data_IF_634647449849
#
_entry.id   IF_634647449849
#
_cell.length_a   1.000
_cell.length_b   1.000
_cell.length_c   1.000
_cell.angle_alpha   90.00
_cell.angle_beta   90.00
_cell.angle_gamma   90.00
#
_symmetry.space_group_name_H-M   'P 1'
#
loop_
_entity.id
_entity.type
_entity.pdbx_description
1 polymer ?
#
# COMPACT_ATOMS: atom_id res chain seq x y z
N UNK A 1 -18.91 114.17 -14.77
CA UNK A 1 -18.55 112.68 -15.52
C UNK A 1 -20.26 112.78 -16.46
N UNK A 2 -20.11 112.84 -17.14
CA UNK A 2 -21.72 112.60 -18.32
C UNK A 2 -22.55 111.42 -17.83
N UNK A 3 -23.93 111.94 -17.53
CA UNK A 3 -24.93 112.35 -18.81
C UNK A 3 -25.71 111.09 -19.13
N UNK A 4 -26.66 110.69 -19.51
CA UNK A 4 -28.36 111.35 -19.59
C UNK A 4 -28.67 111.16 -20.86
N UNK A 5 -30.25 110.52 -20.69
CA UNK A 5 -31.33 111.00 -21.82
C UNK A 5 -31.00 109.18 -22.17
N UNK A 6 -32.21 108.31 -22.34
CA UNK A 6 -33.81 108.60 -22.52
C UNK A 6 -34.12 108.61 -24.08
N UNK A 7 -35.07 107.66 -24.05
CA UNK A 7 -35.83 108.15 -25.32
C UNK A 7 -36.69 106.53 -25.65
N UNK A 8 -37.60 106.68 -25.80
CA UNK A 8 -38.92 105.64 -26.40
C UNK A 8 -39.52 105.98 -27.97
N UNK A 9 -39.59 104.77 -28.41
CA UNK A 9 -40.70 105.25 -29.68
C UNK A 9 -40.79 103.13 -30.16
N UNK A 10 -42.39 102.81 -29.33
CA UNK A 10 -43.15 101.91 -30.42
C UNK A 10 -43.39 102.62 -31.93
N UNK A 11 -44.25 101.82 -32.70
CA UNK A 11 -44.68 100.32 -32.89
C UNK A 11 -44.10 99.47 -33.94
N UNK A 12 -45.56 98.35 -34.14
CA UNK A 12 -46.33 97.69 -34.89
C UNK A 12 -46.79 96.10 -34.65
N UNK A 13 -47.84 95.95 -34.52
CA UNK A 13 -49.02 95.72 -34.25
C UNK A 13 -49.50 94.82 -35.59
N UNK A 14 -49.89 93.34 -35.31
CA UNK A 14 -50.96 92.92 -36.29
C UNK A 14 -50.62 91.54 -36.33
N UNK A 15 -51.20 90.75 -35.22
CA UNK A 15 -51.93 89.45 -36.22
C UNK A 15 -52.79 88.48 -34.94
N UNK A 16 -54.11 88.59 -35.43
CA UNK A 16 -55.27 87.85 -34.56
C UNK A 16 -55.06 86.74 -35.23
N UNK A 17 -55.43 85.84 -34.02
CA UNK A 17 -56.79 84.75 -34.38
C UNK A 17 -57.33 83.96 -33.17
N UNK A 18 -58.20 84.97 -32.92
CA UNK A 18 -59.36 84.21 -31.46
C UNK A 18 -59.51 82.63 -32.11
N UNK A 19 -59.75 82.24 -30.73
CA UNK A 19 -61.00 80.82 -30.59
C UNK A 19 -61.68 81.33 -29.48
N UNK A 20 -62.55 81.83 -29.65
CA UNK A 20 -63.71 82.15 -28.58
C UNK A 20 -64.88 80.76 -29.01
N UNK A 21 -65.26 80.22 -27.88
CA UNK A 21 -66.14 79.50 -28.06
C UNK A 21 -65.52 78.10 -27.21
N UNK A 22 -66.78 78.15 -26.03
CA UNK A 22 -66.49 76.92 -24.81
C UNK A 22 -66.57 75.61 -25.33
N UNK A 23 -65.77 74.57 -24.91
CA UNK A 23 -66.47 73.09 -24.17
C UNK A 23 -65.77 73.05 -23.01
N UNK A 24 -66.49 72.88 -21.86
CA UNK A 24 -66.05 72.07 -20.73
C UNK A 24 -64.91 70.67 -20.98
N UNK A 25 -63.37 70.80 -20.92
CA UNK A 25 -63.20 69.89 -20.95
C UNK A 25 -61.95 70.35 -20.23
N UNK A 26 -61.68 69.31 -19.28
CA UNK A 26 -60.18 68.74 -17.77
C UNK A 26 -59.07 68.73 -18.34
N UNK A 27 -58.27 68.81 -17.25
CA UNK A 27 -56.66 69.06 -17.92
C UNK A 27 -56.21 68.20 -18.90
N UNK A 28 -55.22 68.19 -19.89
CA UNK A 28 -55.10 67.28 -21.05
C UNK A 28 -55.07 66.12 -20.61
N UNK A 29 -54.21 65.91 -19.62
CA UNK A 29 -53.78 64.46 -19.68
C UNK A 29 -54.27 63.53 -18.43
N UNK A 30 -55.67 64.08 -18.30
CA UNK A 30 -56.69 63.52 -17.56
C UNK A 30 -58.26 63.03 -18.65
N UNK A 31 -58.19 63.62 -19.81
CA UNK A 31 -59.19 62.82 -20.45
C UNK A 31 -59.39 62.04 -21.02
N UNK A 32 -60.26 61.56 -20.56
CA UNK A 32 -60.99 59.60 -20.90
C UNK A 32 -60.29 59.21 -22.05
N UNK A 33 -60.77 60.62 -23.09
CA UNK A 33 -61.16 59.84 -24.28
C UNK A 33 -59.72 59.23 -25.07
N UNK A 34 -58.54 59.99 -24.31
CA UNK A 34 -57.23 59.41 -24.47
C UNK A 34 -56.66 58.10 -24.15
N UNK A 35 -57.47 57.74 -23.47
CA UNK A 35 -57.05 56.61 -22.21
C UNK A 35 -57.60 54.96 -22.91
N UNK A 36 -58.33 54.68 -23.65
CA UNK A 36 -58.67 53.94 -24.41
C UNK A 36 -57.62 53.58 -25.74
N UNK A 37 -56.68 54.95 -26.47
CA UNK A 37 -55.77 54.42 -27.35
C UNK A 37 -54.47 53.99 -26.66
N UNK A 38 -54.29 54.83 -25.42
CA UNK A 38 -53.19 54.80 -24.65
C UNK A 38 -53.14 53.10 -24.25
N UNK A 39 -53.95 52.33 -23.73
CA UNK A 39 -54.58 51.08 -23.28
C UNK A 39 -53.64 50.23 -24.45
N UNK A 40 -54.32 50.69 -25.63
CA UNK A 40 -54.40 50.02 -27.14
C UNK A 40 -53.05 49.89 -27.20
N UNK A 41 -52.09 50.67 -26.88
CA UNK A 41 -50.58 51.23 -27.33
C UNK A 41 -49.99 49.85 -26.18
N UNK A 42 -50.74 50.30 -25.12
CA UNK A 42 -49.93 49.67 -24.16
C UNK A 42 -49.91 47.95 -23.70
N UNK A 43 -51.08 47.31 -24.72
CA UNK A 43 -50.95 46.30 -24.63
C UNK A 43 -50.47 45.65 -25.93
N UNK A 44 -50.44 46.56 -26.98
CA UNK A 44 -49.54 46.16 -28.35
C UNK A 44 -47.90 45.99 -27.63
N UNK A 45 -47.56 46.85 -26.97
CA UNK A 45 -46.27 46.81 -26.63
C UNK A 45 -45.91 45.74 -25.73
N UNK A 46 -46.85 45.11 -24.59
CA UNK A 46 -46.76 44.70 -23.48
C UNK A 46 -46.74 43.09 -23.98
N UNK A 47 -47.81 43.17 -25.35
CA UNK A 47 -47.67 41.64 -25.67
C UNK A 47 -46.08 41.32 -26.60
N UNK A 48 -45.91 42.48 -27.00
CA UNK A 48 -44.50 42.83 -28.17
C UNK A 48 -43.11 41.96 -27.26
N UNK A 49 -43.20 42.84 -26.05
CA UNK A 49 -42.19 42.83 -25.16
C UNK A 49 -42.70 41.41 -24.01
N UNK A 50 -43.71 40.62 -24.46
CA UNK A 50 -44.18 39.73 -23.29
C UNK A 50 -43.19 38.51 -24.73
N UNK A 51 -43.49 38.60 -25.80
CA UNK A 51 -43.24 37.50 -26.77
C UNK A 51 -41.54 37.16 -26.95
N UNK A 52 -41.25 38.52 -26.82
CA UNK A 52 -39.57 38.73 -26.90
C UNK A 52 -39.06 38.38 -25.56
N UNK A 53 -39.33 38.05 -24.43
CA UNK A 53 -39.09 37.74 -22.94
C UNK A 53 -39.05 36.60 -22.73
N UNK A 54 -40.65 35.43 -23.36
CA UNK A 54 -40.78 34.34 -23.32
C UNK A 54 -39.94 33.20 -24.54
N UNK A 55 -39.67 33.92 -25.32
CA UNK A 55 -38.97 33.59 -26.36
C UNK A 55 -37.41 33.32 -26.62
N UNK A 56 -36.42 34.32 -25.65
CA UNK A 56 -35.50 35.01 -25.94
C UNK A 56 -34.16 35.01 -24.61
N UNK A 57 -35.38 36.05 -23.23
CA UNK A 57 -34.72 35.46 -22.05
C UNK A 57 -34.92 34.15 -20.83
N UNK A 58 -36.43 33.93 -21.53
CA UNK A 58 -36.61 32.94 -20.66
C UNK A 58 -35.17 31.53 -20.78
N UNK A 59 -36.00 31.40 -22.22
CA UNK A 59 -34.77 30.25 -22.82
C UNK A 59 -33.20 30.26 -22.46
N UNK A 60 -32.57 31.29 -22.52
CA UNK A 60 -31.10 32.30 -22.09
C UNK A 60 -30.79 31.57 -20.23
N UNK A 61 -31.91 32.19 -19.72
CA UNK A 61 -31.91 31.45 -18.19
C UNK A 61 -32.18 30.37 -18.18
N UNK A 62 -33.00 29.21 -18.71
CA UNK A 62 -33.23 27.89 -18.65
C UNK A 62 -31.77 27.23 -18.84
N UNK A 63 -31.32 27.64 -20.30
CA UNK A 63 -29.92 26.83 -20.36
C UNK A 63 -28.69 27.05 -19.57
N UNK A 64 -29.02 28.50 -18.98
CA UNK A 64 -27.99 28.30 -17.70
C UNK A 64 -28.20 27.47 -16.53
N UNK A 65 -28.80 27.61 -16.17
CA UNK A 65 -29.49 26.22 -15.21
C UNK A 65 -29.12 24.74 -15.73
N UNK A 66 -29.74 24.21 -16.79
CA UNK A 66 -29.61 23.24 -17.03
C UNK A 66 -27.84 22.68 -17.63
N UNK A 67 -27.22 23.83 -18.17
CA UNK A 67 -26.17 23.62 -18.37
C UNK A 67 -25.35 23.45 -16.73
N UNK A 68 -25.86 24.53 -15.81
CA UNK A 68 -24.80 24.12 -14.43
C UNK A 68 -25.59 22.81 -13.62
N UNK A 69 -26.90 22.22 -13.77
CA UNK A 69 -27.13 21.12 -13.05
C UNK A 69 -26.47 20.14 -14.09
N UNK A 70 -26.24 19.77 -14.84
CA UNK A 70 -25.72 19.01 -16.27
C UNK A 70 -23.97 19.09 -15.57
N UNK A 71 -23.73 20.03 -15.42
CA UNK A 71 -22.40 20.03 -14.87
C UNK A 71 -22.02 19.55 -13.37
N UNK A 72 -22.71 19.85 -12.57
CA UNK A 72 -23.20 19.53 -11.39
C UNK A 72 -23.44 17.76 -11.06
N UNK A 73 -24.19 17.40 -12.08
CA UNK A 73 -24.51 16.15 -11.93
C UNK A 73 -23.41 15.24 -12.67
N UNK A 74 -22.85 16.01 -13.63
CA UNK A 74 -21.09 15.12 -14.28
C UNK A 74 -20.30 15.31 -12.95
N UNK A 75 -19.96 16.09 -12.62
CA UNK A 75 -19.08 16.41 -11.46
C UNK A 75 -19.10 15.38 -10.42
N UNK A 76 -20.39 15.09 -9.91
CA UNK A 76 -20.73 14.31 -8.67
C UNK A 76 -20.88 12.71 -9.34
N UNK A 77 -20.92 12.20 -10.52
CA UNK A 77 -21.00 11.10 -11.05
C UNK A 77 -19.56 10.77 -10.84
N UNK A 78 -18.48 11.42 -11.80
CA UNK A 78 -17.10 11.57 -11.75
C UNK A 78 -15.99 10.88 -10.38
N UNK A 79 -16.66 12.18 -9.77
CA UNK A 79 -16.15 11.95 -8.16
C UNK A 79 -16.62 10.56 -7.34
N UNK A 80 -18.20 10.23 -7.33
CA UNK A 80 -18.63 9.01 -7.01
C UNK A 80 -17.71 7.74 -7.89
N UNK A 81 -17.39 8.03 -8.97
CA UNK A 81 -17.09 6.61 -10.03
C UNK A 81 -15.11 6.42 -9.36
N UNK A 82 -14.59 8.27 -9.10
CA UNK A 82 -12.95 8.06 -8.82
C UNK A 82 -13.17 7.24 -7.27
N UNK A 83 -14.31 7.59 -6.35
CA UNK A 83 -14.32 7.05 -4.88
C UNK A 83 -14.57 5.88 -4.77
N UNK A 84 -15.14 4.72 -6.00
CA UNK A 84 -15.74 3.94 -6.42
C UNK A 84 -14.44 2.50 -6.85
N UNK A 85 -13.50 3.20 -7.57
CA UNK A 85 -12.31 3.13 -7.83
C UNK A 85 -10.94 3.15 -6.94
N UNK A 86 -11.10 4.30 -5.81
CA UNK A 86 -10.00 3.84 -5.03
C UNK A 86 -10.54 3.06 -3.53
N UNK A 87 -11.83 2.76 -4.04
CA UNK A 87 -12.24 1.57 -2.17
C UNK A 87 -11.82 0.39 -3.01
N UNK A 88 -12.07 0.14 -4.18
CA UNK A 88 -12.00 -0.90 -5.31
C UNK A 88 -10.30 -1.47 -5.30
N UNK A 89 -9.73 -0.20 -5.19
CA UNK A 89 -7.95 -0.23 -5.22
C UNK A 89 -7.39 -0.23 -3.84
N UNK A 90 -7.62 0.42 -3.03
CA UNK A 90 -7.99 0.30 -1.65
C UNK A 90 -8.04 -1.46 -1.04
N UNK A 91 -9.49 -2.17 -1.06
CA UNK A 91 -9.57 -3.35 -0.91
C UNK A 91 -8.76 -4.53 -1.83
N UNK A 92 -8.05 -4.24 -2.94
CA UNK A 92 -7.25 -4.89 -3.71
C UNK A 92 -5.86 -5.17 -2.99
N UNK A 93 -5.50 -3.90 -2.92
CA UNK A 93 -4.31 -3.69 -1.74
C UNK A 93 -4.06 -4.40 -0.57
N UNK A 94 -5.18 -4.14 0.38
CA UNK A 94 -5.25 -4.40 1.17
C UNK A 94 -5.55 -6.06 1.85
N UNK A 95 -6.12 -6.89 0.59
CA UNK A 95 -6.13 -8.31 0.30
C UNK A 95 -4.70 -8.67 -0.70
N UNK A 96 -3.81 -8.28 -1.28
CA UNK A 96 -2.81 -8.57 -1.52
C UNK A 96 -1.48 -8.07 -0.68
N UNK A 97 -1.81 -7.48 0.27
CA UNK A 97 -0.98 -7.17 1.37
C UNK A 97 -1.32 -7.73 2.52
N UNK A 98 -2.04 -8.99 3.29
CA UNK A 98 -2.70 -9.84 3.48
C UNK A 98 -2.34 -10.87 3.25
N UNK A 99 -2.57 -11.29 1.84
CA UNK A 99 -1.74 -12.55 1.08
C UNK A 99 -0.51 -13.22 0.97
N UNK A 100 0.11 -11.56 0.94
CA UNK A 100 1.50 -11.26 1.07
C UNK A 100 2.18 -12.01 2.53
N UNK A 101 1.48 -10.97 3.43
CA UNK A 101 2.23 -12.00 4.60
C UNK A 101 1.62 -13.11 5.14
N UNK A 102 0.38 -13.61 4.55
CA UNK A 102 0.12 -15.52 4.96
C UNK A 102 1.67 -15.67 4.17
N UNK A 103 1.91 -15.37 3.00
CA UNK A 103 3.01 -16.36 1.97
C UNK A 103 4.11 -16.16 2.96
N UNK A 104 4.20 -14.93 3.37
CA UNK A 104 5.62 -14.77 4.18
C UNK A 104 5.81 -15.55 5.71
N UNK A 105 4.87 -15.38 6.31
CA UNK A 105 4.64 -16.41 7.48
C UNK A 105 5.23 -17.58 7.17
N UNK A 106 4.08 -18.71 5.60
CA UNK A 106 3.94 -19.77 5.11
C UNK A 106 5.59 -20.16 4.83
N UNK A 107 6.34 -19.52 4.00
CA UNK A 107 7.71 -19.32 3.79
C UNK A 107 8.85 -19.61 5.37
N UNK A 108 8.42 -18.49 5.87
CA UNK A 108 9.14 -18.61 7.16
C UNK A 108 9.06 -19.87 8.26
N UNK A 109 7.49 -20.43 7.87
CA UNK A 109 7.57 -21.59 8.64
C UNK A 109 8.41 -22.76 8.11
N UNK A 110 7.83 -23.25 6.67
CA UNK A 110 8.63 -23.84 5.81
C UNK A 110 10.02 -23.93 5.83
N UNK A 111 10.45 -22.93 5.68
CA UNK A 111 11.99 -22.43 5.99
C UNK A 111 12.42 -23.04 7.36
N UNK A 112 11.95 -23.14 8.31
CA UNK A 112 11.93 -23.07 9.80
C UNK A 112 12.22 -24.83 10.02
N UNK A 113 10.56 -25.21 9.31
CA UNK A 113 10.73 -27.03 9.46
C UNK A 113 11.85 -27.62 8.73
N UNK A 114 12.17 -27.04 7.40
CA UNK A 114 13.26 -27.76 6.51
C UNK A 114 14.70 -27.61 7.29
N UNK A 115 14.97 -26.20 7.47
CA UNK A 115 16.16 -25.98 8.46
C UNK A 115 16.50 -27.15 9.83
N UNK A 116 15.18 -27.61 10.68
CA UNK A 116 15.28 -28.60 11.46
C UNK A 116 15.36 -29.54 11.14
N UNK A 117 14.06 -30.23 10.09
CA UNK A 117 14.52 -31.53 9.39
C UNK A 117 16.15 -31.77 8.94
N UNK A 118 16.55 -30.62 8.48
CA UNK A 118 18.25 -30.91 7.98
C UNK A 118 18.85 -30.93 9.09
N UNK A 119 18.96 -30.24 9.92
CA UNK A 119 19.76 -30.11 11.25
C UNK A 119 19.81 -31.52 11.90
N UNK A 120 18.58 -31.86 11.92
CA UNK A 120 18.24 -33.18 12.51
C UNK A 120 18.91 -34.70 11.84
N UNK A 121 18.23 -34.36 10.36
CA UNK A 121 19.73 -35.49 9.84
C UNK A 121 20.99 -35.89 9.71
N UNK A 122 21.30 -34.40 9.70
CA UNK A 122 23.14 -33.85 9.83
C UNK A 122 23.70 -34.71 11.25
N UNK A 123 22.57 -34.25 12.44
CA UNK A 123 22.54 -34.93 13.42
C UNK A 123 22.92 -36.13 13.88
N UNK A 124 21.76 -36.90 13.09
CA UNK A 124 21.85 -38.60 13.02
C UNK A 124 23.16 -39.15 12.38
N UNK A 125 23.41 -38.62 11.40
CA UNK A 125 24.37 -38.99 10.45
C UNK A 125 25.77 -38.71 11.15
N UNK A 126 26.12 -37.62 11.92
CA UNK A 126 26.96 -37.50 13.09
C UNK A 126 27.23 -38.67 13.82
N UNK A 127 25.89 -38.67 14.39
CA UNK A 127 25.77 -39.51 15.63
C UNK A 127 26.22 -40.75 15.23
N UNK A 128 26.10 -41.47 14.15
CA UNK A 128 26.51 -42.95 13.63
C UNK A 128 27.83 -42.57 13.24
N UNK A 129 28.68 -41.97 12.42
CA UNK A 129 29.82 -41.73 12.28
C UNK A 129 31.04 -41.81 13.85
N UNK A 130 30.21 -41.26 14.23
CA UNK A 130 30.87 -41.15 15.88
C UNK A 130 30.89 -42.50 16.86
N UNK A 131 29.87 -42.80 16.21
CA UNK A 131 29.66 -44.38 17.08
C UNK A 131 30.87 -45.34 16.11
N UNK A 132 30.54 -45.21 14.82
CA UNK A 132 31.75 -46.14 14.19
C UNK A 132 33.00 -45.86 14.49
N UNK A 133 33.73 -44.61 14.56
CA UNK A 133 34.70 -43.95 15.09
C UNK A 133 34.78 -44.43 16.34
N UNK A 134 33.90 -44.54 17.33
CA UNK A 134 34.35 -45.02 18.79
C UNK A 134 34.85 -46.32 18.83
N UNK A 135 33.71 -47.29 17.60
CA UNK A 135 33.74 -48.80 17.83
C UNK A 135 34.86 -49.26 17.29
N UNK A 136 35.53 -48.55 16.04
CA UNK A 136 37.06 -48.66 15.73
C UNK A 136 37.94 -48.52 16.74
N UNK A 137 38.18 -47.41 17.57
CA UNK A 137 39.16 -46.92 18.25
C UNK A 137 39.26 -47.94 19.49
N UNK A 138 37.95 -48.27 19.68
CA UNK A 138 37.86 -49.39 20.81
C UNK A 138 38.46 -50.52 20.72
N UNK A 139 38.22 -50.86 19.37
CA UNK A 139 38.82 -51.89 18.76
C UNK A 139 40.85 -52.40 18.03
N UNK A 140 40.66 -50.95 18.15
CA UNK A 140 42.64 -50.30 18.11
C UNK A 140 43.25 -50.72 19.16
N UNK A 141 42.78 -49.99 20.53
CA UNK A 141 43.18 -50.10 21.77
C UNK A 141 42.85 -51.35 22.40
N UNK A 142 41.52 -52.23 21.92
CA UNK A 142 41.74 -53.59 22.15
C UNK A 142 42.45 -54.47 21.82
N UNK A 143 43.33 -54.47 20.49
CA UNK A 143 44.61 -55.06 20.08
C UNK A 143 45.78 -54.57 20.34
N UNK A 144 45.65 -53.56 20.58
CA UNK A 144 46.76 -53.00 21.03
C UNK A 144 47.60 -53.19 22.43
N UNK A 145 46.31 -53.17 23.07
CA UNK A 145 46.47 -54.01 24.60
C UNK A 145 47.13 -55.22 24.12
N UNK A 146 46.36 -56.03 23.93
CA UNK A 146 47.00 -57.79 23.49
C UNK A 146 47.97 -58.21 22.99
N UNK A 147 48.56 -57.28 22.21
CA UNK A 147 49.71 -57.37 21.61
C UNK A 147 51.02 -57.04 22.51
N UNK A 148 51.05 -55.68 23.07
CA UNK A 148 51.67 -55.32 24.38
C UNK A 148 51.48 -56.24 25.42
N UNK A 149 50.31 -56.53 26.09
CA UNK A 149 50.35 -58.32 27.27
C UNK A 149 51.10 -59.46 26.24
N UNK A 150 50.94 -59.75 25.13
CA UNK A 150 51.37 -60.58 24.46
C UNK A 150 53.33 -60.09 24.25
N UNK A 151 53.93 -58.80 24.04
CA UNK A 151 55.27 -58.76 24.08
C UNK A 151 55.66 -58.56 25.65
N UNK A 152 55.05 -58.41 26.85
CA UNK A 152 55.11 -58.68 28.08
C UNK A 152 55.01 -60.03 28.60
N UNK A 153 54.68 -60.40 28.12
CA UNK A 153 54.44 -62.08 28.28
C UNK A 153 55.94 -63.07 27.77
N UNK A 154 56.26 -61.99 26.56
CA UNK A 154 57.61 -62.76 25.66
C UNK A 154 58.90 -62.37 26.74
N UNK A 155 58.80 -61.30 26.60
CA UNK A 155 59.84 -60.78 27.73
C UNK A 155 60.08 -61.06 29.41
N UNK A 156 59.17 -61.99 29.53
CA UNK A 156 59.10 -61.89 30.64
C UNK A 156 59.34 -63.70 30.93
N UNK A 157 59.11 -64.20 29.94
CA UNK A 157 59.37 -65.69 29.44
C UNK A 157 60.91 -65.93 29.00
N UNK A 158 61.62 -64.75 28.22
CA UNK A 158 62.97 -64.70 28.09
C UNK A 158 63.51 -64.51 28.98
N UNK A 159 63.32 -63.50 29.83
CA UNK A 159 64.48 -63.15 31.12
C UNK A 159 64.72 -64.15 32.07
N UNK A 160 63.08 -65.29 32.13
CA UNK A 160 63.05 -65.66 33.53
C UNK A 160 63.93 -67.03 32.61
N UNK A 161 63.94 -67.80 31.45
CA UNK A 161 65.21 -68.41 31.25
C UNK A 161 66.32 -68.16 30.96
N UNK A 162 66.87 -67.24 30.65
CA UNK A 162 67.78 -66.49 30.74
C UNK A 162 68.25 -66.61 32.33
N UNK A 163 67.56 -66.06 33.61
CA UNK A 163 67.80 -66.30 35.05
C UNK A 163 68.26 -67.83 35.23
N UNK A 164 67.18 -68.55 34.82
CA UNK A 164 67.54 -69.88 35.14
C UNK A 164 68.59 -70.74 34.78
N UNK A 165 69.54 -70.45 33.41
CA UNK A 165 70.24 -71.02 32.35
C UNK A 165 71.50 -69.90 33.33
N UNK A 166 71.63 -68.41 33.81
CA UNK A 166 72.76 -68.27 34.49
C UNK A 166 72.23 -69.16 35.79
N UNK A 167 71.86 -69.28 36.55
CA UNK A 167 71.79 -70.31 38.37
C UNK A 167 72.00 -71.54 37.53
N UNK A 168 71.51 -72.12 36.97
CA UNK A 168 72.05 -73.63 37.12
C UNK A 168 72.95 -74.47 35.84
N UNK A 169 73.40 -73.48 35.06
CA UNK A 169 74.60 -73.72 33.35
C UNK A 169 73.48 -74.83 32.45
N UNK A 170 72.22 -74.78 33.17
CA UNK A 170 71.84 -75.95 31.76
C UNK A 170 70.45 -74.67 31.19
N UNK A 171 70.09 -74.80 29.97
CA UNK A 171 69.44 -74.22 29.17
C UNK A 171 67.98 -74.78 29.43
N UNK A 172 66.89 -74.49 29.93
CA UNK A 172 65.56 -74.91 30.35
C UNK A 172 65.26 -74.96 29.12
N UNK A 173 64.00 -75.86 29.00
CA UNK A 173 63.42 -76.41 27.72
C UNK A 173 61.82 -74.99 27.75
N UNK A 174 62.04 -74.73 26.88
CA UNK A 174 61.19 -73.62 26.11
C UNK A 174 59.84 -73.66 26.81
N UNK A 175 59.06 -74.74 26.38
CA UNK A 175 58.01 -75.40 26.63
C UNK A 175 57.78 -74.68 28.20
N UNK A 176 58.02 -75.89 29.43
CA UNK A 176 58.53 -75.42 30.69
C UNK A 176 58.59 -73.90 30.99
N UNK A 177 59.25 -73.15 30.24
CA UNK A 177 59.25 -71.94 30.87
C UNK A 177 57.98 -71.18 30.92
N UNK A 178 57.45 -71.36 29.52
CA UNK A 178 56.21 -70.72 28.98
C UNK A 178 55.10 -71.37 30.04
N UNK A 179 54.92 -72.45 30.50
CA UNK A 179 53.96 -72.81 30.93
C UNK A 179 54.21 -72.22 32.25
N UNK A 180 55.13 -72.19 33.51
CA UNK A 180 55.31 -71.69 34.46
C UNK A 180 55.14 -69.72 34.99
N UNK A 181 55.57 -69.51 33.19
CA UNK A 181 54.85 -68.10 33.36
C UNK A 181 53.54 -68.05 32.90
N UNK A 182 52.69 -68.35 32.52
CA UNK A 182 51.49 -68.45 32.40
C UNK A 182 50.59 -69.12 33.71
N UNK A 183 51.33 -69.90 34.13
CA UNK A 183 50.63 -70.20 35.70
C UNK A 183 50.94 -68.79 36.58
N UNK A 184 51.58 -67.78 36.29
CA UNK A 184 52.15 -66.76 37.06
C UNK A 184 51.11 -65.81 36.74
N UNK A 185 50.90 -65.61 35.29
CA UNK A 185 49.99 -64.26 34.62
C UNK A 185 48.56 -64.81 35.21
N UNK A 186 48.36 -66.00 35.97
CA UNK A 186 47.07 -66.14 35.81
C UNK A 186 46.32 -66.24 37.62
N UNK A 187 47.63 -66.39 38.19
CA UNK A 187 46.69 -66.11 40.15
C UNK A 187 47.47 -64.62 40.07
#
# INVERSE_FOLDING_TARGET
MAESHGGAKSPAAGAHTEAEGGHGGGFPPFESSTYASQLVWLAIFFVALYVIVSKLALPKVGGAIEARQNKIEGDLAEAQTLKDQSDAALKAYESELASARTRAQAIGNESRDKANAQADAERKALEEQLAAKLAGAEKTIASTRAAAMSNVRGIAAEAAGQIVQQLTGVVPDAASVNAAVDASLKG
#
